data_IF_532225591332
#
_entry.id   IF_532225591332
#
_cell.length_a   1.000
_cell.length_b   1.000
_cell.length_c   1.000
_cell.angle_alpha   90.00
_cell.angle_beta   90.00
_cell.angle_gamma   90.00
#
_symmetry.space_group_name_H-M   'P 1'
#
loop_
_entity.id
_entity.type
_entity.pdbx_description
1 polymer ?
#
# COMPACT_ATOMS: atom_id res chain seq x y z
N UNK A 1 -1.74 -4.81 16.83
CA UNK A 1 -1.19 -3.75 16.29
C UNK A 1 -0.72 -4.64 14.67
N UNK A 2 -1.47 -3.94 13.84
CA UNK A 2 -1.35 -4.59 12.22
C UNK A 2 0.13 -3.25 11.78
N UNK A 3 0.78 -4.10 11.00
CA UNK A 3 1.15 -3.38 9.50
C UNK A 3 0.52 -3.39 8.26
N UNK A 4 0.59 -2.97 7.34
CA UNK A 4 0.62 -2.82 6.45
C UNK A 4 1.51 -2.44 5.00
N UNK A 5 1.76 -3.00 4.45
CA UNK A 5 3.40 -2.56 4.01
C UNK A 5 3.13 -3.01 2.45
N UNK A 6 3.15 -1.94 1.36
CA UNK A 6 3.19 -1.44 0.01
C UNK A 6 4.49 -1.78 -0.72
N UNK A 7 5.01 -2.49 -1.02
CA UNK A 7 6.52 -2.33 -1.85
C UNK A 7 6.57 -3.14 -3.53
N UNK A 8 7.17 -2.65 -3.99
CA UNK A 8 7.48 -3.30 -5.21
C UNK A 8 7.54 -4.78 -5.23
N UNK A 9 7.35 -5.46 -5.90
CA UNK A 9 7.88 -6.76 -6.01
C UNK A 9 9.53 -7.08 -6.16
N UNK A 10 9.82 -7.43 -5.31
CA UNK A 10 11.56 -7.05 -4.95
C UNK A 10 11.81 -7.83 -3.86
N UNK A 11 12.42 -9.28 -3.99
CA UNK A 11 12.94 -9.32 -2.75
C UNK A 11 14.68 -9.16 -2.48
N UNK A 12 15.09 -8.07 -3.05
CA UNK A 12 16.31 -7.74 -2.53
C UNK A 12 16.23 -6.74 -0.95
N UNK A 13 17.22 -7.74 -0.24
CA UNK A 13 17.32 -6.77 0.98
C UNK A 13 18.55 -7.13 1.72
N UNK A 14 19.26 -5.81 1.87
CA UNK A 14 20.68 -5.57 2.05
C UNK A 14 20.70 -5.23 3.76
N UNK A 15 20.97 -6.13 4.63
CA UNK A 15 21.26 -6.26 6.15
C UNK A 15 22.33 -5.68 6.71
N UNK A 16 22.58 -4.18 7.68
CA UNK A 16 23.77 -4.36 8.11
C UNK A 16 23.88 -4.55 8.97
N UNK A 17 22.64 -5.03 9.92
CA UNK A 17 22.51 -5.02 11.28
C UNK A 17 21.33 -6.48 12.00
N UNK A 18 21.37 -7.38 12.40
CA UNK A 18 20.93 -8.32 12.89
C UNK A 18 20.86 -8.86 14.30
N UNK A 19 20.77 -7.82 15.33
CA UNK A 19 20.30 -7.97 16.61
C UNK A 19 20.79 -9.40 17.39
N UNK A 20 22.04 -9.81 17.25
CA UNK A 20 22.77 -11.55 17.47
C UNK A 20 21.79 -12.36 17.01
N UNK A 21 21.06 -12.39 15.93
CA UNK A 21 20.14 -13.23 14.85
C UNK A 21 21.41 -13.72 13.97
N UNK A 22 21.24 -14.89 13.79
CA UNK A 22 22.50 -15.77 12.74
C UNK A 22 21.71 -15.51 11.44
N UNK A 23 21.37 -14.38 10.86
CA UNK A 23 21.35 -14.21 9.52
C UNK A 23 22.40 -13.28 8.65
N UNK A 24 22.24 -13.60 7.14
CA UNK A 24 23.53 -12.79 6.42
C UNK A 24 23.35 -11.38 6.58
N UNK A 25 24.56 -10.89 7.03
CA UNK A 25 25.09 -9.10 7.07
C UNK A 25 25.29 -8.96 5.23
N UNK A 26 24.73 -8.06 4.39
CA UNK A 26 25.19 -7.09 3.59
C UNK A 26 26.35 -6.24 3.50
N UNK A 27 27.28 -6.17 4.49
CA UNK A 27 27.70 -4.67 4.48
C UNK A 27 27.94 -4.08 3.41
N UNK A 28 28.69 -4.14 2.42
CA UNK A 28 29.12 -3.50 1.34
C UNK A 28 28.28 -3.19 0.33
N UNK A 29 27.66 -3.58 0.37
CA UNK A 29 26.44 -3.87 -1.05
C UNK A 29 24.96 -2.37 -0.10
N UNK A 30 25.02 -2.78 0.95
CA UNK A 30 24.12 -2.11 1.97
C UNK A 30 24.37 -0.92 2.32
N UNK A 31 26.00 -0.25 2.14
CA UNK A 31 26.93 1.03 2.36
C UNK A 31 26.59 1.45 1.16
N UNK A 32 27.13 0.59 0.20
CA UNK A 32 26.92 1.65 -1.60
C UNK A 32 25.48 2.14 -1.98
N UNK A 33 24.19 1.44 -1.54
CA UNK A 33 23.32 2.16 -1.81
C UNK A 33 22.52 3.23 -0.50
N UNK A 34 23.09 2.84 0.57
CA UNK A 34 22.68 3.78 1.50
C UNK A 34 22.56 5.33 1.28
N UNK A 35 21.60 5.46 2.05
CA UNK A 35 21.24 7.25 1.91
C UNK A 35 21.89 7.60 3.38
N UNK A 36 23.24 8.18 4.38
CA UNK A 36 23.52 8.06 5.23
C UNK A 36 22.94 9.40 6.19
N UNK A 37 22.25 9.92 5.40
CA UNK A 37 21.24 11.06 5.98
C UNK A 37 20.08 10.95 6.85
N UNK A 38 19.75 12.25 7.72
CA UNK A 38 18.33 11.55 8.25
C UNK A 38 17.18 11.67 7.32
N UNK A 39 16.30 10.69 7.25
CA UNK A 39 15.15 10.32 7.11
C UNK A 39 13.91 12.03 6.66
N UNK A 40 14.23 12.41 5.16
CA UNK A 40 13.49 13.35 5.21
C UNK A 40 12.13 13.29 5.92
N UNK A 41 11.43 15.03 6.62
CA UNK A 41 10.26 14.74 7.09
C UNK A 41 9.14 15.06 6.31
N UNK A 42 9.23 15.38 5.08
CA UNK A 42 8.31 15.49 3.96
C UNK A 42 7.54 14.13 3.89
N UNK A 43 8.33 13.08 3.84
CA UNK A 43 7.96 11.43 3.89
C UNK A 43 7.33 11.23 5.11
N UNK A 44 7.38 11.40 6.12
CA UNK A 44 6.58 11.00 7.11
C UNK A 44 4.87 12.07 7.64
N UNK A 45 3.86 11.00 6.93
CA UNK A 45 2.54 11.27 7.40
C UNK A 45 1.49 10.91 8.43
N UNK A 46 0.99 11.63 8.85
CA UNK A 46 -0.13 10.93 9.82
C UNK A 46 -1.29 11.02 8.74
N UNK A 47 -1.60 9.62 8.54
CA UNK A 47 -2.88 9.32 7.88
C UNK A 47 -3.89 9.08 8.89
N UNK A 48 -5.46 10.13 8.33
CA UNK A 48 -6.20 10.34 9.22
C UNK A 48 -6.81 8.77 9.57
N UNK A 49 -7.43 8.69 10.52
CA UNK A 49 -8.27 6.85 10.86
C UNK A 49 -8.69 6.64 9.71
N UNK A 50 -9.74 7.34 9.55
CA UNK A 50 -11.26 7.48 8.59
C UNK A 50 -10.80 8.82 7.46
N UNK A 51 -11.95 8.89 7.02
CA UNK A 51 -12.06 9.56 5.35
C UNK A 51 -11.20 9.13 4.24
N UNK A 52 -10.74 9.74 3.19
CA UNK A 52 -9.97 9.73 2.04
C UNK A 52 -8.54 10.61 2.00
N UNK A 53 -7.83 9.90 1.92
CA UNK A 53 -6.72 10.37 1.92
C UNK A 53 -5.47 9.62 0.78
N UNK A 54 -4.84 10.68 -0.23
CA UNK A 54 -3.60 9.91 -0.95
C UNK A 54 -2.71 9.85 -0.32
N UNK A 55 -2.16 8.41 -0.08
CA UNK A 55 -0.78 8.34 0.82
C UNK A 55 0.14 8.02 0.05
N UNK A 56 0.55 7.79 -1.36
CA UNK A 56 1.77 7.97 -2.21
C UNK A 56 0.87 8.15 -3.84
N UNK A 57 1.66 8.42 -4.67
CA UNK A 57 1.87 9.21 -5.87
C UNK A 57 3.17 9.15 -5.96
N UNK A 58 3.68 7.93 -6.71
CA UNK A 58 5.07 7.48 -6.80
C UNK A 58 5.15 6.94 -8.25
N UNK A 59 6.27 7.41 -8.71
CA UNK A 59 6.82 6.85 -10.18
C UNK A 59 6.51 5.35 -10.46
N UNK A 60 6.34 4.40 -9.44
CA UNK A 60 6.30 2.92 -9.33
C UNK A 60 4.58 2.54 -8.78
N UNK A 61 4.13 2.74 -7.80
CA UNK A 61 3.01 2.69 -7.60
C UNK A 61 1.98 3.93 -7.06
N UNK A 62 0.44 3.94 -6.80
CA UNK A 62 -0.42 4.88 -6.13
C UNK A 62 -0.69 4.19 -5.59
N UNK A 63 -1.43 4.78 -4.21
CA UNK A 63 -1.86 4.38 -2.66
C UNK A 63 -2.93 5.24 -2.25
N UNK A 64 -4.37 5.10 -2.18
CA UNK A 64 -4.92 5.64 -1.93
C UNK A 64 -5.91 5.26 -0.81
N UNK A 65 -6.60 5.87 0.22
CA UNK A 65 -7.41 5.05 1.26
C UNK A 65 -8.53 5.57 0.37
N UNK A 66 -9.77 5.21 0.51
CA UNK A 66 -10.73 5.50 0.47
C UNK A 66 -12.12 5.21 1.48
N UNK A 67 -13.20 6.00 1.72
CA UNK A 67 -14.04 5.51 2.66
C UNK A 67 -15.45 5.42 2.02
N UNK A 68 -15.87 4.36 2.10
CA UNK A 68 -16.36 4.01 1.30
C UNK A 68 -15.86 3.81 -0.20
N UNK A 69 -16.93 4.09 -1.70
CA UNK A 69 -16.31 4.63 -2.59
C UNK A 69 -15.98 5.20 -3.12
N UNK A 70 -14.41 5.42 -3.66
CA UNK A 70 -13.99 6.91 -4.39
C UNK A 70 -14.86 7.59 -5.08
N UNK A 71 -14.50 8.87 -4.74
CA UNK A 71 -14.58 9.98 -5.33
C UNK A 71 -14.58 9.84 -6.69
N UNK A 72 -14.96 10.45 -7.91
CA UNK A 72 -14.70 10.75 -9.41
C UNK A 72 -13.25 10.80 -9.52
N UNK A 73 -12.62 11.71 -9.12
CA UNK A 73 -11.39 12.52 -8.99
C UNK A 73 -10.31 11.16 -9.23
N UNK A 74 -10.54 10.12 -7.79
CA UNK A 74 -9.83 9.36 -7.43
C UNK A 74 -10.16 8.24 -8.08
N UNK A 75 -11.17 7.84 -8.65
CA UNK A 75 -11.47 6.83 -9.37
C UNK A 75 -10.73 7.13 -10.93
N UNK A 76 -10.86 8.47 -11.34
CA UNK A 76 -10.28 8.32 -12.60
C UNK A 76 -8.34 8.15 -12.64
N UNK A 77 -7.60 8.60 -11.34
CA UNK A 77 -6.97 7.76 -11.26
C UNK A 77 -6.58 6.13 -11.28
N UNK A 78 -7.30 5.54 -11.31
CA UNK A 78 -7.07 3.75 -11.33
C UNK A 78 -7.66 3.57 -12.11
N UNK A 79 -7.67 3.28 -13.56
CA UNK A 79 -7.67 3.27 -14.75
C UNK A 79 -6.39 1.58 -14.79
N UNK A 80 -6.99 0.58 -15.03
CA UNK A 80 -6.69 -1.19 -15.14
C UNK A 80 -6.41 -1.51 -13.85
N UNK A 81 -5.96 -3.09 -13.72
CA UNK A 81 -5.94 -3.66 -12.36
C UNK A 81 -5.42 -3.01 -10.96
N UNK A 82 -5.78 -3.00 -10.05
CA UNK A 82 -5.25 -2.75 -8.70
C UNK A 82 -5.82 -3.46 -7.67
N UNK A 83 -5.02 -3.30 -6.23
CA UNK A 83 -5.16 -3.92 -5.05
C UNK A 83 -6.35 -3.35 -4.58
N UNK A 84 -7.43 -4.15 -3.20
CA UNK A 84 -8.12 -3.82 -2.66
C UNK A 84 -7.99 -4.26 -1.48
N UNK A 85 -7.20 -2.90 -0.45
CA UNK A 85 -7.00 -4.04 0.83
C UNK A 85 -7.85 -3.80 1.94
N UNK A 86 -8.74 -3.93 2.40
CA UNK A 86 -9.99 -3.74 3.19
C UNK A 86 -9.45 -3.48 4.72
N UNK A 87 -9.36 -2.51 5.39
CA UNK A 87 -9.05 -1.79 6.90
C UNK A 87 -10.60 -1.94 7.54
N UNK A 88 -11.82 -1.76 7.30
CA UNK A 88 -12.85 -1.73 8.26
C UNK A 88 -13.75 -1.85 7.03
N UNK A 89 -14.84 -3.13 7.40
CA UNK A 89 -15.70 -3.36 6.66
C UNK A 89 -15.45 -4.13 5.94
N UNK A 90 -15.81 -5.10 5.15
CA UNK A 90 -15.68 -5.77 4.17
C UNK A 90 -15.86 -5.25 2.55
N UNK A 91 -14.73 -5.54 1.40
CA UNK A 91 -15.28 -5.18 0.06
C UNK A 91 -15.59 -6.68 -0.59
N UNK A 92 -16.20 -6.40 -1.69
CA UNK A 92 -16.68 -7.75 -2.46
C UNK A 92 -15.64 -7.36 -4.02
N UNK A 93 -15.39 -8.53 -4.19
CA UNK A 93 -13.92 -8.09 -5.99
C UNK A 93 -14.47 -9.24 -6.68
N UNK A 94 -15.17 -9.34 -7.61
CA UNK A 94 -15.55 -10.28 -8.29
C UNK A 94 -16.78 -10.80 -7.72
N UNK A 95 -17.23 -10.41 -6.89
CA UNK A 95 -18.48 -11.24 -6.31
C UNK A 95 -17.93 -12.37 -4.81
N UNK A 96 -16.34 -11.76 -4.38
CA UNK A 96 -15.89 -12.62 -3.59
C UNK A 96 -16.00 -11.64 -2.74
N UNK A 97 -16.22 -11.60 -1.24
CA UNK A 97 -15.97 -10.92 0.37
C UNK A 97 -14.70 -10.83 0.31
N UNK A 98 -14.07 -9.79 0.63
CA UNK A 98 -12.41 -10.09 1.42
C UNK A 98 -12.71 -9.26 2.60
N UNK A 99 -12.60 -9.62 3.88
CA UNK A 99 -12.50 -9.36 4.76
C UNK A 99 -11.58 -8.02 5.13
N UNK A 100 -10.95 -7.57 6.29
CA UNK A 100 -10.08 -6.77 6.83
C UNK A 100 -9.37 -7.43 7.02
N UNK A 101 -8.09 -6.69 6.81
CA UNK A 101 -6.79 -7.77 6.84
C UNK A 101 -6.34 -8.49 5.51
N UNK A 102 -7.70 -8.90 4.65
CA UNK A 102 -6.99 -9.38 3.12
C UNK A 102 -6.69 -8.65 2.37
N UNK A 103 -6.79 -9.12 0.95
CA UNK A 103 -6.12 -8.74 0.06
C UNK A 103 -6.92 -9.36 -1.18
N UNK A 104 -7.60 -8.82 -2.20
CA UNK A 104 -7.72 -8.50 -3.48
C UNK A 104 -7.18 -7.98 -4.86
N UNK A 105 -7.23 -8.55 -6.01
CA UNK A 105 -6.66 -8.13 -7.10
C UNK A 105 -7.99 -7.90 -7.93
N UNK A 106 -8.27 -6.70 -8.45
CA UNK A 106 -9.44 -6.29 -9.12
C UNK A 106 -8.91 -6.06 -10.40
N UNK A 107 -9.94 -6.59 -11.36
CA UNK A 107 -9.28 -5.63 -12.98
C UNK A 107 -9.24 -4.67 -13.36
N UNK A 108 -10.23 -4.21 -12.73
CA UNK A 108 -10.80 -2.45 -12.73
C UNK A 108 -11.37 -2.12 -11.42
N UNK A 109 -11.78 -0.58 -11.02
CA UNK A 109 -12.01 -0.19 -10.22
C UNK A 109 -13.58 -0.45 -9.67
N UNK A 110 -13.94 -0.56 -10.91
CA UNK A 110 -15.67 -0.74 -11.02
C UNK A 110 -16.35 -2.52 -10.74
N UNK A 111 -14.95 -3.11 -10.79
CA UNK A 111 -14.97 -4.81 -10.12
C UNK A 111 -15.26 -4.75 -8.49
N UNK A 112 -15.02 -3.94 -7.59
CA UNK A 112 -14.81 -3.55 -6.35
C UNK A 112 -16.04 -2.39 -5.85
N UNK A 113 -16.83 -3.88 -5.05
CA UNK A 113 -18.10 -3.11 -4.34
C UNK A 113 -17.66 -2.91 -2.88
N UNK A 114 -17.53 -1.63 -2.76
CA UNK A 114 -17.22 -0.67 -1.31
C UNK A 114 -17.96 -1.15 -0.46
N UNK A 115 -18.21 -1.82 0.99
CA UNK A 115 -19.27 -1.10 2.21
C UNK A 115 -19.58 0.08 1.83
N UNK A 116 -20.50 0.79 2.44
CA UNK A 116 -20.97 2.08 2.67
C UNK A 116 -19.87 2.85 3.71
N UNK A 117 -20.13 1.89 4.74
CA UNK A 117 -19.19 2.47 5.54
C UNK A 117 -17.77 2.00 6.39
N UNK A 118 -17.32 1.55 4.99
CA UNK A 118 -15.85 1.04 5.02
C UNK A 118 -14.86 1.89 4.99
N UNK A 119 -13.40 1.37 5.23
CA UNK A 119 -12.18 2.00 5.18
C UNK A 119 -11.20 0.84 4.37
N UNK A 120 -10.95 1.36 2.89
CA UNK A 120 -9.89 0.84 1.94
C UNK A 120 -9.04 0.86 1.60
N UNK A 121 -7.99 0.69 1.71
CA UNK A 121 -6.69 0.86 0.78
C UNK A 121 -6.90 -0.13 -1.21
N UNK A 122 -6.54 1.30 -2.01
CA UNK A 122 -6.47 0.83 -3.03
C UNK A 122 -5.31 0.94 -3.89
N UNK A 123 -4.23 0.24 -4.11
CA UNK A 123 -3.28 0.22 -4.61
C UNK A 123 -2.65 -0.20 -6.32
N UNK A 124 -2.11 0.42 -6.60
CA UNK A 124 -2.23 0.27 -8.20
C UNK A 124 -0.74 0.33 -8.53
N UNK A 125 0.31 -0.66 -8.96
CA UNK A 125 1.90 -0.13 -9.68
C UNK A 125 0.95 0.78 -10.82
N UNK A 126 2.38 1.03 -10.84
CA UNK A 126 2.73 2.34 -12.83
C UNK A 126 4.20 2.14 -13.03
N UNK A 127 3.44 1.14 -14.06
CA UNK A 127 4.53 0.82 -14.97
C UNK A 127 4.54 2.08 -16.63
#
# INVERSE_FOLDING_TARGET
>A
MSLIEVQQNSDITYRLYDYGRPRDLHLDAAVAVAHGGPHPAQWRKHVAPSGNAMLVEGPLFRLDQVAGAPAAEVAARYAGPLLAIPREGPVHVAGSEIAPGGCALARSLDEIDFAHYGLCLIAQPLN
#
